data_IF_869858929269
#
_entry.id   IF_869858929269
#
_cell.length_a   1.000
_cell.length_b   1.000
_cell.length_c   1.000
_cell.angle_alpha   90.00
_cell.angle_beta   90.00
_cell.angle_gamma   90.00
#
_symmetry.space_group_name_H-M   'P 1'
#
loop_
_entity.id
_entity.type
_entity.pdbx_description
1 polymer ?
#
# COMPACT_ATOMS: atom_id res chain seq x y z
N UNK A 1 1.52 39.18 -25.31
CA UNK A 1 2.21 40.07 -24.34
C UNK A 1 1.55 39.64 -22.56
N UNK A 2 1.68 39.17 -21.62
CA UNK A 2 1.68 38.53 -20.81
C UNK A 2 2.87 39.09 -19.67
N UNK A 3 2.57 39.80 -19.29
CA UNK A 3 3.27 40.46 -17.75
C UNK A 3 3.86 39.81 -16.51
N UNK A 4 5.26 39.84 -16.72
CA UNK A 4 6.34 39.08 -15.88
C UNK A 4 6.26 39.60 -14.14
N UNK A 5 5.44 40.62 -13.80
CA UNK A 5 4.72 40.95 -12.87
C UNK A 5 4.24 40.69 -11.77
N UNK A 6 2.93 39.48 -12.15
CA UNK A 6 2.10 39.10 -11.21
C UNK A 6 2.59 38.09 -10.28
N UNK A 7 3.91 36.95 -11.10
CA UNK A 7 4.19 36.06 -10.37
C UNK A 7 5.17 36.31 -9.48
N UNK A 8 6.05 37.83 -9.40
CA UNK A 8 7.00 38.30 -8.24
C UNK A 8 5.80 38.94 -7.43
N UNK A 9 5.30 39.56 -7.47
CA UNK A 9 3.42 40.00 -6.81
C UNK A 9 3.26 38.73 -5.76
N UNK A 10 2.99 37.53 -6.30
CA UNK A 10 2.54 36.52 -5.60
C UNK A 10 3.62 35.92 -4.86
N UNK A 11 4.65 35.96 -5.11
CA UNK A 11 6.06 35.09 -4.48
C UNK A 11 6.31 36.27 -3.16
N UNK A 12 6.19 37.60 -3.24
CA UNK A 12 6.70 38.38 -2.59
C UNK A 12 5.19 38.49 -1.62
N UNK A 13 4.28 38.24 -1.68
CA UNK A 13 2.97 38.27 -0.95
C UNK A 13 2.89 36.77 -0.14
N UNK A 14 3.42 35.89 -0.53
CA UNK A 14 3.27 34.68 0.14
C UNK A 14 4.76 34.41 0.79
N UNK A 15 5.85 35.39 0.74
CA UNK A 15 6.79 35.33 1.53
C UNK A 15 6.41 36.49 2.61
N UNK A 16 5.85 37.39 2.33
CA UNK A 16 5.27 38.60 3.61
C UNK A 16 4.48 37.54 4.65
N UNK A 17 3.65 36.76 4.41
CA UNK A 17 2.62 35.63 5.00
C UNK A 17 3.05 34.88 5.57
N UNK A 18 4.45 34.01 5.21
CA UNK A 18 4.80 33.78 6.11
C UNK A 18 6.21 34.25 7.23
N UNK A 19 6.16 36.01 6.96
CA UNK A 19 7.21 36.35 7.93
C UNK A 19 6.25 36.72 8.99
N UNK A 20 5.13 36.65 8.71
CA UNK A 20 3.90 37.20 9.90
C UNK A 20 3.42 35.94 10.71
N UNK A 21 3.41 35.08 10.37
CA UNK A 21 3.33 33.48 10.91
C UNK A 21 3.82 32.64 12.21
N UNK A 22 5.02 33.60 12.11
CA UNK A 22 6.48 33.00 12.97
C UNK A 22 6.02 34.22 14.27
N UNK A 23 4.74 34.09 15.00
CA UNK A 23 4.89 34.90 16.13
C UNK A 23 4.34 33.58 17.49
N UNK A 24 5.56 33.01 17.93
CA UNK A 24 5.15 32.53 19.33
C UNK A 24 4.36 33.26 20.43
N UNK A 25 3.11 33.66 19.74
CA UNK A 25 2.44 33.29 20.63
C UNK A 25 1.34 32.51 20.69
N UNK A 26 0.75 31.29 19.93
CA UNK A 26 -0.42 30.25 20.08
C UNK A 26 -0.35 29.40 20.88
N UNK A 27 0.80 28.89 21.71
CA UNK A 27 1.56 27.67 22.46
C UNK A 27 1.49 28.06 23.87
N UNK A 28 0.60 29.56 24.20
CA UNK A 28 1.18 29.71 26.16
C UNK A 28 -0.39 30.06 26.75
N UNK A 29 -1.36 29.69 26.16
CA UNK A 29 -2.49 30.02 26.48
C UNK A 29 -3.41 28.62 27.02
N UNK A 30 -3.52 27.40 26.56
CA UNK A 30 -3.85 26.24 27.13
C UNK A 30 -3.50 24.99 27.87
N UNK A 31 -2.15 25.83 28.84
CA UNK A 31 -2.15 24.86 29.90
C UNK A 31 -1.50 25.99 30.88
N UNK A 32 -2.48 26.22 31.98
CA UNK A 32 -2.42 26.24 33.36
C UNK A 32 -3.80 27.15 33.77
N UNK A 33 -4.01 26.05 35.20
CA UNK A 33 -4.79 26.66 36.39
C UNK A 33 -5.38 25.52 37.49
N UNK A 34 -5.12 25.61 38.41
CA UNK A 34 -4.52 24.44 39.28
C UNK A 34 -5.51 23.75 40.29
N UNK A 35 -4.86 22.76 40.96
CA UNK A 35 -4.99 22.42 42.60
C UNK A 35 -6.09 21.89 42.35
N UNK A 36 -6.37 20.59 43.73
CA UNK A 36 -7.27 20.36 44.55
C UNK A 36 -6.47 19.05 45.10
N UNK A 37 -5.96 19.11 46.16
CA UNK A 37 -5.22 18.71 47.45
C UNK A 37 -5.77 16.77 47.35
N UNK A 38 -4.57 15.92 47.50
CA UNK A 38 -4.64 14.93 47.76
C UNK A 38 -3.54 14.23 48.84
N UNK A 39 -3.76 14.78 49.76
CA UNK A 39 -2.80 14.40 51.17
C UNK A 39 -1.50 12.68 51.03
N UNK A 40 -0.72 13.60 50.75
CA UNK A 40 1.08 12.65 51.00
C UNK A 40 0.93 11.96 52.14
N UNK A 41 0.53 11.12 52.17
CA UNK A 41 0.88 9.33 53.28
C UNK A 41 0.18 8.45 53.11
N UNK A 42 0.62 7.70 52.39
CA UNK A 42 0.30 6.49 52.03
C UNK A 42 -0.08 6.02 50.60
N UNK A 43 1.09 5.37 50.21
CA UNK A 43 1.75 4.87 49.14
C UNK A 43 3.43 4.33 48.89
N UNK A 44 3.68 3.41 50.01
CA UNK A 44 5.09 3.20 50.29
C UNK A 44 4.91 1.17 49.74
N UNK A 45 4.03 1.00 49.64
CA UNK A 45 4.08 -0.48 49.66
C UNK A 45 3.61 -1.31 48.73
N UNK A 46 3.63 -0.92 46.87
CA UNK A 46 3.26 -1.43 46.01
C UNK A 46 4.19 -1.35 44.81
N UNK A 47 5.58 -0.74 45.01
CA UNK A 47 6.70 -0.90 43.90
C UNK A 47 7.21 -2.09 43.33
N UNK A 48 6.79 -3.47 44.34
CA UNK A 48 7.20 -4.91 43.63
C UNK A 48 6.23 -5.78 43.01
N UNK A 49 5.19 -5.26 41.98
CA UNK A 49 4.42 -6.07 41.08
C UNK A 49 4.59 -5.61 39.82
N UNK A 50 5.78 -6.89 39.37
CA UNK A 50 5.58 -7.95 38.24
C UNK A 50 4.70 -7.10 37.14
N UNK A 51 5.56 -5.28 36.29
CA UNK A 51 5.41 -5.17 35.05
C UNK A 51 6.18 -5.64 34.28
N UNK A 52 5.44 -7.32 34.37
CA UNK A 52 6.10 -8.63 32.90
C UNK A 52 5.49 -7.48 31.44
N UNK A 53 5.66 -6.54 31.03
CA UNK A 53 5.33 -6.37 29.96
C UNK A 53 5.67 -7.53 29.18
N UNK A 54 4.36 -8.29 28.91
CA UNK A 54 4.32 -9.25 27.88
C UNK A 54 4.74 -8.68 26.63
N UNK A 55 5.95 -9.25 26.41
CA UNK A 55 7.36 -8.84 25.68
C UNK A 55 6.78 -9.35 23.87
N UNK A 56 6.00 -8.80 23.22
CA UNK A 56 5.43 -8.90 21.74
C UNK A 56 6.39 -9.33 20.85
N UNK A 57 5.65 -10.77 20.86
CA UNK A 57 7.17 -11.57 20.53
C UNK A 57 6.32 -11.51 18.56
N UNK A 58 7.40 -10.60 18.40
CA UNK A 58 7.36 -10.30 16.56
C UNK A 58 8.19 -11.79 16.17
N UNK A 59 7.75 -11.76 14.77
CA UNK A 59 8.47 -12.92 13.75
C UNK A 59 10.20 -12.38 13.30
N UNK A 60 10.76 -13.77 14.05
CA UNK A 60 12.02 -14.15 13.02
C UNK A 60 11.74 -14.08 11.68
N UNK A 61 11.64 -13.60 10.69
CA UNK A 61 11.04 -13.83 9.27
C UNK A 61 11.65 -12.75 8.37
N UNK A 62 11.59 -12.83 7.25
CA UNK A 62 11.88 -11.82 6.64
C UNK A 62 10.85 -11.30 6.09
N UNK A 63 10.62 -9.70 5.80
CA UNK A 63 9.84 -8.98 5.93
C UNK A 63 9.62 -7.59 5.33
N UNK A 64 8.52 -6.23 5.43
CA UNK A 64 8.63 -4.92 5.95
C UNK A 64 7.95 -4.80 6.90
N UNK A 65 8.80 -3.76 7.44
CA UNK A 65 8.19 -3.11 8.39
C UNK A 65 7.61 -1.87 8.14
N UNK A 66 6.57 -1.02 8.24
CA UNK A 66 6.10 -0.03 7.74
C UNK A 66 4.91 0.84 8.02
N UNK A 67 4.77 2.00 8.18
CA UNK A 67 4.13 2.70 8.43
C UNK A 67 3.01 3.22 7.29
N UNK A 68 1.97 3.69 7.42
CA UNK A 68 0.63 4.58 6.49
C UNK A 68 0.56 5.73 6.90
N UNK A 69 1.60 6.58 7.04
CA UNK A 69 1.34 8.38 6.76
C UNK A 69 0.29 8.89 6.04
N UNK A 70 -0.88 9.25 6.34
CA UNK A 70 -2.00 10.22 6.25
C UNK A 70 -1.60 11.74 6.07
N UNK A 71 -1.94 11.93 4.70
CA UNK A 71 -1.76 13.55 4.79
C UNK A 71 -2.81 14.09 3.91
N UNK A 72 -4.09 14.71 4.48
CA UNK A 72 -5.58 15.07 3.71
C UNK A 72 -5.68 14.01 2.80
N UNK A 73 -6.20 14.23 1.67
CA UNK A 73 -6.79 13.24 0.82
C UNK A 73 -6.13 12.00 0.25
N UNK A 74 -4.88 12.21 0.44
CA UNK A 74 -3.93 10.76 0.01
C UNK A 74 -2.99 10.50 1.11
N UNK A 75 -2.24 8.86 0.79
CA UNK A 75 -1.45 8.21 1.97
C UNK A 75 -0.15 7.90 0.85
N UNK A 76 0.91 7.88 2.48
CA UNK A 76 1.71 7.01 1.45
C UNK A 76 2.71 6.03 2.53
N UNK A 77 2.78 5.19 1.50
CA UNK A 77 3.61 3.88 2.66
C UNK A 77 5.21 4.60 2.80
N UNK A 78 5.74 4.12 3.87
CA UNK A 78 6.70 4.34 4.46
C UNK A 78 7.34 2.81 5.12
N UNK A 79 8.81 2.18 5.12
CA UNK A 79 8.81 1.08 5.24
C UNK A 79 10.64 0.75 4.82
N UNK A 80 10.80 -0.44 6.00
CA UNK A 80 12.26 -0.93 6.05
C UNK A 80 11.92 -2.34 5.38
N UNK A 81 12.67 -2.55 4.57
CA UNK A 81 12.63 -3.94 4.26
C UNK A 81 13.90 -4.81 5.12
N UNK A 82 13.58 -5.91 5.47
CA UNK A 82 14.08 -7.02 6.82
C UNK A 82 14.40 -8.05 6.20
N UNK A 83 15.55 -8.69 6.85
CA UNK A 83 15.51 -10.10 6.91
C UNK A 83 15.01 -10.76 8.28
N UNK A 84 14.86 -9.87 8.77
CA UNK A 84 14.33 -10.13 10.59
C UNK A 84 12.96 -8.94 10.78
N UNK A 85 11.98 -9.17 11.12
CA UNK A 85 10.89 -8.16 11.56
C UNK A 85 11.31 -8.08 13.24
N UNK A 86 11.53 -9.36 13.79
CA UNK A 86 11.95 -8.82 15.09
C UNK A 86 13.46 -8.17 15.51
N UNK A 87 14.69 -8.19 15.26
CA UNK A 87 15.27 -7.32 14.97
C UNK A 87 15.69 -5.82 14.49
N UNK A 88 14.51 -5.68 13.70
CA UNK A 88 13.76 -4.41 13.33
C UNK A 88 12.85 -4.03 14.11
N UNK A 89 12.33 -4.77 14.93
CA UNK A 89 11.26 -3.90 15.96
C UNK A 89 12.16 -3.53 17.54
N UNK A 90 13.04 -4.24 17.35
CA UNK A 90 14.12 -4.28 18.43
C UNK A 90 15.02 -2.85 18.38
N UNK A 91 15.47 -2.90 17.00
CA UNK A 91 16.54 -1.20 16.79
C UNK A 91 15.39 -0.11 17.05
N UNK A 92 14.09 -0.20 16.40
CA UNK A 92 13.48 0.67 16.57
C UNK A 92 12.86 0.87 18.35
N UNK A 93 12.61 -0.11 18.57
CA UNK A 93 12.24 -0.09 20.38
C UNK A 93 13.98 0.63 20.92
N UNK A 94 15.21 0.75 20.63
CA UNK A 94 16.08 1.01 21.42
C UNK A 94 15.97 2.45 20.75
N UNK A 95 14.98 3.12 20.02
CA UNK A 95 14.91 4.62 19.49
C UNK A 95 16.42 4.99 18.60
N UNK A 96 16.32 3.95 18.09
CA UNK A 96 17.48 4.35 16.54
C UNK A 96 16.47 5.35 15.41
N UNK A 97 17.19 6.16 15.61
CA UNK A 97 17.00 7.71 14.72
C UNK A 97 16.76 7.20 13.32
N UNK A 98 17.43 6.63 12.90
CA UNK A 98 17.35 6.16 11.43
C UNK A 98 16.27 5.90 11.11
N UNK A 99 16.04 4.44 11.78
CA UNK A 99 14.82 4.02 11.61
C UNK A 99 13.40 4.49 11.83
N UNK A 100 13.10 5.09 12.64
CA UNK A 100 12.19 6.16 12.80
C UNK A 100 11.76 7.40 11.84
N UNK A 101 12.82 7.67 11.36
CA UNK A 101 13.08 8.85 10.19
C UNK A 101 12.74 7.98 8.94
N UNK A 102 12.96 6.74 8.42
CA UNK A 102 12.53 5.85 7.40
C UNK A 102 11.32 6.20 7.44
N UNK A 103 10.55 5.58 8.51
CA UNK A 103 9.27 5.15 8.78
C UNK A 103 8.41 6.63 8.90
N UNK A 104 8.98 7.91 9.11
CA UNK A 104 8.21 8.64 9.82
C UNK A 104 7.27 8.76 10.86
N UNK A 105 7.75 8.08 11.70
CA UNK A 105 7.25 7.94 13.29
C UNK A 105 8.26 8.56 14.06
N UNK A 106 7.06 9.13 15.07
CA UNK A 106 7.95 10.02 16.01
C UNK A 106 8.43 8.90 17.59
N UNK A 107 9.09 8.75 18.27
CA UNK A 107 9.09 8.18 19.44
C UNK A 107 7.98 7.44 20.04
N UNK A 108 7.08 8.37 20.47
CA UNK A 108 5.72 8.49 21.28
C UNK A 108 4.53 8.11 20.32
N UNK A 109 5.06 7.05 19.14
CA UNK A 109 4.00 7.00 18.22
C UNK A 109 4.31 5.31 17.57
N UNK A 110 5.04 4.59 18.20
CA UNK A 110 5.74 3.28 17.59
C UNK A 110 4.37 2.37 17.91
N UNK A 111 3.66 2.21 18.14
CA UNK A 111 2.22 1.78 17.98
C UNK A 111 1.39 1.70 16.58
N UNK A 112 1.80 3.12 15.44
CA UNK A 112 1.59 2.77 14.51
C UNK A 112 1.95 2.35 13.44
N UNK A 113 3.29 1.59 13.79
CA UNK A 113 4.32 0.56 13.13
C UNK A 113 3.39 -1.05 13.11
N UNK A 114 3.55 -1.12 11.64
CA UNK A 114 3.14 -2.54 11.23
C UNK A 114 4.24 -3.04 10.36
N UNK A 115 3.76 -4.34 10.37
CA UNK A 115 4.68 -5.53 9.73
C UNK A 115 3.73 -6.29 8.89
N UNK A 116 4.65 -7.22 8.07
CA UNK A 116 4.40 -8.11 6.84
C UNK A 116 5.60 -8.89 6.61
N UNK A 117 5.21 -10.13 6.84
CA UNK A 117 5.98 -11.13 6.44
C UNK A 117 6.14 -11.92 4.77
N UNK A 118 7.15 -11.90 4.46
CA UNK A 118 7.22 -12.48 3.11
C UNK A 118 7.83 -13.62 2.73
N UNK A 119 7.83 -14.35 2.03
CA UNK A 119 8.56 -15.89 2.31
C UNK A 119 10.09 -15.61 1.60
N UNK A 120 10.47 -14.45 1.21
CA UNK A 120 12.08 -14.06 1.14
C UNK A 120 12.02 -12.47 0.88
N UNK A 121 13.74 -12.22 1.36
CA UNK A 121 13.73 -10.72 0.77
C UNK A 121 13.35 -9.89 -0.22
N UNK A 122 13.90 -10.88 -1.35
CA UNK A 122 14.02 -10.38 -2.53
C UNK A 122 12.21 -10.36 -3.20
N UNK A 123 11.22 -11.06 -2.34
CA UNK A 123 9.65 -10.62 -2.44
C UNK A 123 9.00 -9.57 -1.76
N UNK A 124 9.96 -9.03 -0.54
CA UNK A 124 9.50 -8.08 -0.19
C UNK A 124 10.16 -6.48 -0.59
N UNK A 125 11.37 -6.72 -1.05
CA UNK A 125 12.16 -5.68 -2.24
C UNK A 125 11.12 -5.33 -3.18
N UNK A 126 10.73 -6.69 -4.33
CA UNK A 126 9.75 -6.31 -5.06
C UNK A 126 8.30 -5.59 -4.62
N UNK A 127 8.01 -6.07 -3.60
CA UNK A 127 6.34 -5.31 -3.09
C UNK A 127 7.29 -3.62 -2.66
N UNK A 128 8.06 -3.70 -2.17
CA UNK A 128 8.87 -2.45 -1.70
C UNK A 128 8.87 -1.21 -2.71
N UNK A 129 9.53 -1.82 -3.31
CA UNK A 129 9.42 -0.81 -4.94
C UNK A 129 8.50 -0.70 -5.70
N UNK A 130 7.47 -1.66 -5.67
CA UNK A 130 6.12 -1.05 -6.73
C UNK A 130 5.17 -0.26 -5.38
N UNK A 131 4.98 -0.25 -4.50
CA UNK A 131 3.90 0.49 -3.52
C UNK A 131 4.92 1.30 -2.37
N UNK A 132 5.92 1.16 -2.13
CA UNK A 132 6.63 2.35 -1.17
C UNK A 132 6.84 3.78 -1.97
N UNK A 133 7.29 4.80 -0.52
CA UNK A 133 7.55 5.99 -1.09
C UNK A 133 6.86 7.08 -2.63
N UNK A 134 5.47 6.02 -2.48
CA UNK A 134 4.49 6.92 -3.48
C UNK A 134 3.48 7.33 -2.86
N UNK A 135 2.80 8.49 -3.43
CA UNK A 135 1.82 9.23 -3.00
C UNK A 135 0.53 8.66 -3.14
N UNK A 136 -0.45 7.83 -3.02
CA UNK A 136 -1.75 7.48 -3.25
C UNK A 136 -3.05 8.11 -3.04
N UNK A 137 -4.09 8.95 -3.54
CA UNK A 137 -5.27 9.04 -3.44
C UNK A 137 -6.19 7.93 -2.47
N UNK A 138 -6.40 8.61 -1.27
CA UNK A 138 -7.34 7.93 -0.24
C UNK A 138 -9.17 7.84 -1.20
N UNK A 139 -9.63 8.39 -1.94
CA UNK A 139 -10.09 8.32 -2.81
C UNK A 139 -10.01 9.38 -4.13
N UNK A 140 -9.60 8.05 -5.84
CA UNK A 140 -9.13 8.25 -6.99
C UNK A 140 -9.89 8.98 -7.78
N UNK A 141 -11.33 9.64 -7.24
CA UNK A 141 -12.86 10.08 -8.01
C UNK A 141 -12.18 11.63 -7.83
N UNK A 142 -11.79 12.15 -6.63
CA UNK A 142 -11.48 13.81 -6.12
C UNK A 142 -10.38 13.99 -6.37
N UNK A 143 -9.40 13.76 -6.67
CA UNK A 143 -8.16 14.41 -6.98
C UNK A 143 -6.75 13.08 -7.40
N UNK A 144 -6.26 13.90 -8.44
CA UNK A 144 -4.83 13.03 -8.90
C UNK A 144 -3.83 14.20 -9.49
N UNK A 145 -3.45 14.67 -9.02
CA UNK A 145 -2.09 15.26 -9.67
C UNK A 145 -1.30 14.74 -10.86
N UNK A 146 -1.02 15.35 -11.74
CA UNK A 146 -0.65 14.81 -12.84
C UNK A 146 0.99 13.84 -12.63
N UNK A 147 1.66 14.50 -11.54
CA UNK A 147 2.97 13.94 -10.95
C UNK A 147 2.62 12.31 -10.03
N UNK A 148 1.38 12.23 -9.91
CA UNK A 148 0.54 11.28 -8.76
C UNK A 148 1.18 9.48 -9.42
N UNK A 149 1.93 8.54 -8.80
CA UNK A 149 1.75 7.34 -10.01
C UNK A 149 0.31 6.85 -9.93
N UNK A 150 0.66 6.26 -11.52
CA UNK A 150 -0.41 6.16 -11.66
C UNK A 150 -1.74 5.18 -11.68
N UNK A 151 -2.56 5.59 -12.40
CA UNK A 151 -3.56 4.90 -12.31
C UNK A 151 -4.14 3.57 -11.71
N UNK A 152 -5.04 3.21 -10.99
CA UNK A 152 -5.12 1.78 -10.32
C UNK A 152 -5.92 1.27 -11.88
N UNK A 153 -5.62 -0.42 -11.35
CA UNK A 153 -5.99 -1.12 -12.32
C UNK A 153 -7.32 -1.47 -11.81
N UNK A 154 -8.32 -1.82 -13.21
CA UNK A 154 -9.78 -2.56 -12.93
C UNK A 154 -10.26 -3.04 -13.31
N UNK A 155 -10.40 -4.16 -12.25
CA UNK A 155 -11.28 -5.82 -12.96
C UNK A 155 -12.74 -6.06 -12.67
N UNK A 156 -12.80 -6.49 -13.79
CA UNK A 156 -14.28 -6.57 -14.23
C UNK A 156 -14.51 -8.14 -14.68
N UNK A 157 -15.45 -8.85 -13.52
CA UNK A 157 -15.54 -10.64 -13.96
C UNK A 157 -16.93 -10.69 -15.31
N UNK A 158 -16.72 -11.14 -15.80
CA UNK A 158 -17.50 -11.38 -16.89
C UNK A 158 -18.23 -13.11 -16.70
N UNK A 159 -19.49 -12.95 -17.27
CA UNK A 159 -19.66 -14.74 -17.48
C UNK A 159 -18.84 -15.52 -18.09
N UNK A 160 -18.40 -15.04 -19.25
CA UNK A 160 -16.67 -16.38 -19.68
C UNK A 160 -15.47 -15.98 -19.57
N UNK A 161 -15.08 -14.88 -18.27
CA UNK A 161 -13.45 -14.64 -18.27
C UNK A 161 -13.78 -13.67 -17.61
N UNK A 162 -12.78 -12.71 -17.85
CA UNK A 162 -12.53 -11.20 -16.92
C UNK A 162 -12.13 -10.22 -17.76
N UNK A 163 -11.86 -8.88 -17.51
CA UNK A 163 -11.59 -7.71 -18.17
C UNK A 163 -10.23 -7.10 -17.35
N UNK A 164 -9.24 -6.68 -17.08
CA UNK A 164 -8.45 -5.60 -16.38
C UNK A 164 -8.12 -4.32 -17.43
N UNK A 165 -8.88 -3.19 -16.91
CA UNK A 165 -8.67 -2.16 -17.94
C UNK A 165 -6.99 -1.34 -16.52
N UNK A 166 -6.01 -0.64 -17.32
CA UNK A 166 -4.72 -0.07 -16.90
C UNK A 166 -5.12 1.11 -16.59
N UNK A 167 -5.82 1.95 -16.74
CA UNK A 167 -6.32 3.26 -16.56
C UNK A 167 -8.13 3.10 -16.68
N UNK A 168 -8.67 4.59 -15.90
CA UNK A 168 -9.96 4.81 -15.20
C UNK A 168 -11.18 4.99 -16.32
N UNK A 169 -10.55 5.27 -17.65
CA UNK A 169 -11.23 6.33 -18.87
C UNK A 169 -12.55 5.64 -18.52
N UNK A 170 -13.21 6.97 -18.24
CA UNK A 170 -14.67 6.91 -18.81
C UNK A 170 -15.71 5.48 -18.47
N UNK A 171 -15.11 4.31 -17.71
CA UNK A 171 -15.97 3.00 -17.83
C UNK A 171 -17.40 3.29 -17.75
N UNK A 172 -18.24 3.30 -18.80
CA UNK A 172 -19.05 3.43 -19.01
C UNK A 172 -20.11 1.80 -19.23
N UNK A 173 -20.78 1.58 -17.94
CA UNK A 173 -20.93 -0.17 -18.06
C UNK A 173 -21.49 -0.21 -16.68
N UNK A 174 -22.68 -0.41 -16.32
CA UNK A 174 -23.26 -1.13 -15.09
C UNK A 174 -23.06 -2.14 -14.54
N UNK A 175 -21.98 -2.18 -14.22
CA UNK A 175 -20.96 -3.57 -13.79
C UNK A 175 -20.68 -3.09 -12.20
N UNK A 176 -20.24 -3.81 -11.45
CA UNK A 176 -19.43 -3.55 -9.86
C UNK A 176 -18.07 -3.81 -10.40
N UNK A 177 -17.40 -2.89 -10.77
CA UNK A 177 -15.82 -2.97 -10.75
C UNK A 177 -14.89 -3.13 -9.56
N UNK A 178 -13.87 -3.86 -9.60
CA UNK A 178 -13.63 -4.09 -8.48
C UNK A 178 -11.90 -3.31 -8.72
N UNK A 179 -11.45 -2.26 -8.08
CA UNK A 179 -10.30 -1.51 -8.36
C UNK A 179 -9.20 -2.45 -7.27
N UNK A 180 -8.48 -2.59 -8.30
CA UNK A 180 -7.25 -3.36 -7.91
C UNK A 180 -5.83 -3.00 -7.60
N UNK A 181 -5.86 -1.63 -7.46
CA UNK A 181 -4.92 -1.02 -6.77
C UNK A 181 -3.31 -1.15 -7.86
N UNK A 182 -2.30 -0.28 -7.38
CA UNK A 182 -1.45 -0.14 -8.36
C UNK A 182 -0.28 -1.25 -8.35
N UNK A 183 -0.79 -2.46 -8.80
CA UNK A 183 -0.32 -3.73 -8.71
C UNK A 183 0.83 -4.00 -9.45
N UNK A 184 1.31 -3.23 -10.36
CA UNK A 184 2.29 -3.31 -11.07
C UNK A 184 2.52 -2.24 -12.23
N UNK A 185 3.80 -1.98 -12.71
CA UNK A 185 3.78 -1.09 -14.06
C UNK A 185 3.18 -2.01 -15.74
N UNK A 186 2.49 -0.73 -16.25
CA UNK A 186 1.43 -1.70 -16.82
C UNK A 186 2.48 -1.61 -18.16
N UNK A 187 2.81 -1.23 -18.95
CA UNK A 187 4.33 -1.24 -19.80
C UNK A 187 4.73 -3.16 -19.60
N UNK A 188 5.41 -3.19 -18.25
CA UNK A 188 6.34 -4.18 -18.32
C UNK A 188 5.19 -5.68 -17.69
N UNK A 189 4.20 -5.25 -17.44
CA UNK A 189 2.96 -6.28 -17.30
C UNK A 189 2.29 -6.79 -18.48
N UNK A 190 2.11 -5.53 -19.47
CA UNK A 190 1.55 -5.95 -20.62
C UNK A 190 2.50 -6.58 -21.89
N UNK A 191 3.71 -6.58 -21.80
CA UNK A 191 4.91 -7.40 -22.10
C UNK A 191 5.02 -8.81 -21.60
N UNK A 192 4.90 -8.87 -20.12
CA UNK A 192 4.91 -10.28 -19.78
C UNK A 192 3.82 -11.24 -20.19
N UNK A 193 2.14 -10.19 -19.48
CA UNK A 193 1.46 -10.95 -20.41
C UNK A 193 1.37 -11.48 -21.90
N UNK A 194 1.70 -10.97 -23.08
CA UNK A 194 1.78 -10.83 -23.57
C UNK A 194 2.95 -12.18 -24.15
N UNK A 195 3.85 -12.47 -22.86
CA UNK A 195 4.81 -13.93 -23.68
C UNK A 195 3.67 -15.09 -22.77
N UNK A 196 2.68 -14.74 -22.08
CA UNK A 196 1.48 -16.12 -21.19
C UNK A 196 0.76 -16.52 -22.66
N UNK A 197 0.46 -15.33 -23.11
CA UNK A 197 -0.57 -15.61 -23.99
C UNK A 197 -0.56 -17.39 -24.81
N UNK A 198 0.57 -17.57 -25.58
CA UNK A 198 0.85 -19.04 -26.14
C UNK A 198 0.50 -20.06 -25.10
N UNK A 199 0.91 -20.42 -24.15
CA UNK A 199 0.52 -20.75 -22.64
C UNK A 199 -1.08 -20.55 -22.79
N UNK A 200 -1.58 -19.71 -22.89
CA UNK A 200 -3.26 -19.59 -22.47
C UNK A 200 -3.96 -20.15 -23.38
N UNK A 201 -3.47 -19.53 -24.37
CA UNK A 201 -3.91 -20.36 -26.01
C UNK A 201 -3.96 -22.06 -25.88
N UNK A 202 -2.82 -22.36 -25.44
CA UNK A 202 -2.39 -23.79 -25.25
C UNK A 202 -3.16 -24.67 -24.34
N UNK A 203 -2.87 -23.90 -23.11
CA UNK A 203 -3.95 -25.00 -22.38
C UNK A 203 -5.57 -24.46 -21.59
N UNK A 204 -6.20 -23.61 -22.28
CA UNK A 204 -7.27 -22.97 -21.95
C UNK A 204 -7.93 -23.17 -23.25
N UNK A 205 -9.41 -23.15 -23.24
CA UNK A 205 -10.14 -23.33 -24.50
C UNK A 205 -10.47 -22.02 -24.55
N UNK A 206 -9.88 -21.00 -25.03
CA UNK A 206 -9.99 -19.56 -25.42
C UNK A 206 -10.99 -18.66 -26.66
N UNK A 207 -11.78 -18.46 -26.13
CA UNK A 207 -12.90 -17.49 -27.10
C UNK A 207 -12.24 -16.12 -27.14
N UNK A 208 -11.39 -15.69 -26.57
CA UNK A 208 -11.03 -14.19 -26.60
C UNK A 208 -9.75 -13.85 -25.92
N UNK A 209 -8.82 -13.42 -26.30
CA UNK A 209 -7.12 -12.85 -25.64
C UNK A 209 -7.38 -11.30 -26.43
N UNK A 210 -7.22 -10.85 -25.56
CA UNK A 210 -6.69 -8.90 -25.78
C UNK A 210 -5.78 -8.74 -24.67
N UNK A 211 -4.49 -8.00 -25.24
CA UNK A 211 -3.42 -7.99 -24.31
C UNK A 211 -2.76 -6.46 -25.00
N UNK A 212 -3.03 -5.52 -24.08
CA UNK A 212 -2.24 -4.21 -24.61
C UNK A 212 -1.66 -3.24 -23.30
N UNK A 213 -1.53 -2.15 -23.93
CA UNK A 213 -1.31 -1.36 -22.20
C UNK A 213 -2.63 -0.21 -22.10
N UNK A 214 -3.84 -0.66 -22.60
CA UNK A 214 -4.94 0.02 -21.89
C UNK A 214 -5.85 -0.94 -21.09
N UNK A 215 -5.42 -2.75 -21.55
CA UNK A 215 -6.15 -3.66 -21.15
C UNK A 215 -5.74 -5.19 -21.08
N UNK A 216 -5.88 -5.81 -20.40
CA UNK A 216 -5.82 -7.18 -20.36
C UNK A 216 -7.70 -8.41 -20.09
N UNK A 217 -7.82 -9.14 -21.74
CA UNK A 217 -8.93 -9.50 -20.97
C UNK A 217 -8.92 -11.09 -21.76
N UNK A 218 -9.50 -11.82 -21.09
CA UNK A 218 -9.35 -13.09 -21.21
C UNK A 218 -10.74 -14.34 -20.97
N UNK A 219 -11.02 -14.46 -22.02
CA UNK A 219 -12.67 -15.21 -21.58
C UNK A 219 -12.11 -16.35 -22.65
N UNK A 220 -12.79 -17.43 -22.18
CA UNK A 220 -12.92 -18.90 -22.18
C UNK A 220 -14.11 -19.51 -22.30
N UNK A 221 -14.57 -20.38 -23.48
CA UNK A 221 -15.39 -21.13 -23.51
C UNK A 221 -15.85 -22.57 -22.63
N UNK A 222 -14.71 -22.79 -21.87
CA UNK A 222 -14.83 -23.40 -19.92
C UNK A 222 -14.77 -22.33 -18.98
N UNK A 223 -15.47 -21.92 -18.55
CA UNK A 223 -15.94 -20.69 -17.23
C UNK A 223 -15.17 -21.30 -15.91
N UNK A 224 -15.06 -22.37 -16.07
CA UNK A 224 -14.70 -23.25 -15.07
C UNK A 224 -13.13 -24.06 -14.95
N UNK A 225 -12.25 -23.82 -15.98
CA UNK A 225 -10.98 -24.17 -16.18
C UNK A 225 -10.02 -24.12 -15.18
N UNK A 226 -9.25 -24.69 -14.60
CA UNK A 226 -8.54 -24.33 -13.29
C UNK A 226 -7.90 -23.09 -13.61
N UNK A 227 -7.34 -22.80 -14.80
CA UNK A 227 -6.22 -21.74 -15.12
C UNK A 227 -6.68 -20.46 -14.99
N UNK A 228 -7.88 -20.78 -15.48
CA UNK A 228 -8.93 -19.20 -15.80
C UNK A 228 -9.55 -19.28 -14.15
N UNK A 229 -9.78 -19.71 -13.11
CA UNK A 229 -9.91 -19.63 -12.34
C UNK A 229 -8.98 -18.93 -11.36
N UNK A 230 -7.75 -19.87 -11.15
CA UNK A 230 -6.92 -19.28 -10.52
C UNK A 230 -6.00 -17.58 -10.83
N UNK A 231 -5.63 -17.68 -12.24
CA UNK A 231 -5.73 -16.64 -12.86
C UNK A 231 -6.75 -15.22 -12.35
N UNK A 232 -7.56 -15.81 -12.12
CA UNK A 232 -9.07 -14.57 -11.95
C UNK A 232 -8.50 -14.03 -9.66
N UNK A 233 -8.39 -15.69 -9.45
CA UNK A 233 -8.17 -15.44 -7.90
C UNK A 233 -6.64 -14.72 -7.42
N UNK A 234 -5.85 -14.80 -8.38
CA UNK A 234 -4.51 -14.04 -8.76
C UNK A 234 -4.96 -12.18 -8.48
N UNK A 235 -5.88 -12.05 -9.06
CA UNK A 235 -6.77 -10.59 -9.19
C UNK A 235 -7.27 -10.44 -7.70
N UNK A 236 -8.36 -11.49 -7.65
CA UNK A 236 -9.46 -10.88 -6.52
C UNK A 236 -8.77 -11.02 -5.14
N UNK A 237 -7.83 -12.16 -5.16
CA UNK A 237 -7.33 -12.16 -3.54
C UNK A 237 -6.10 -12.04 -3.74
N UNK A 238 -5.10 -11.90 -4.44
CA UNK A 238 -3.53 -11.49 -4.34
C UNK A 238 -2.92 -13.13 -4.09
N UNK A 239 -3.86 -14.62 -4.68
CA UNK A 239 -3.33 -15.12 -3.66
C UNK A 239 -2.52 -16.65 -5.36
N UNK A 240 -1.68 -16.77 -4.93
CA UNK A 240 -1.39 -18.09 -5.88
C UNK A 240 -0.55 -19.29 -4.93
N UNK A 241 -0.97 -20.27 -5.12
CA UNK A 241 -0.32 -21.90 -4.86
C UNK A 241 1.04 -21.86 -5.27
N UNK A 242 2.03 -22.66 -4.90
CA UNK A 242 3.37 -23.34 -4.96
C UNK A 242 2.78 -24.46 -6.42
N UNK A 243 1.92 -25.06 -5.83
CA UNK A 243 1.48 -26.26 -6.50
C UNK A 243 0.33 -25.87 -7.52
N UNK A 244 -0.24 -24.51 -7.95
CA UNK A 244 -0.98 -23.69 -8.42
C UNK A 244 -0.67 -24.62 -10.10
N UNK A 245 -2.07 -25.17 -10.80
CA UNK A 245 -2.24 -25.12 -12.17
C UNK A 245 -1.64 -24.04 -13.28
N UNK A 246 -2.34 -23.11 -13.24
CA UNK A 246 -1.33 -21.68 -13.48
C UNK A 246 -0.17 -21.59 -13.42
N UNK A 247 0.93 -22.23 -13.00
CA UNK A 247 1.92 -22.28 -13.16
C UNK A 247 2.40 -22.98 -13.66
N UNK A 248 2.21 -23.86 -14.32
CA UNK A 248 2.22 -25.29 -15.28
C UNK A 248 2.98 -25.01 -16.22
N UNK A 249 4.33 -25.59 -16.17
CA UNK A 249 4.61 -25.63 -18.08
C UNK A 249 5.15 -24.07 -17.73
N UNK A 250 5.18 -23.08 -17.92
CA UNK A 250 5.77 -21.44 -17.79
C UNK A 250 7.23 -21.78 -17.08
N UNK A 251 7.95 -20.84 -18.04
CA UNK A 251 9.54 -20.63 -17.38
C UNK A 251 9.59 -19.73 -16.29
N UNK A 252 10.25 -19.83 -15.65
CA UNK A 252 10.56 -19.44 -14.66
C UNK A 252 10.27 -17.81 -14.45
N UNK A 253 10.89 -17.32 -15.50
CA UNK A 253 10.24 -16.22 -15.25
C UNK A 253 9.01 -15.39 -15.39
N UNK A 254 8.19 -16.06 -16.08
CA UNK A 254 6.82 -16.00 -15.72
C UNK A 254 5.93 -16.28 -14.51
N UNK A 255 6.93 -17.77 -14.07
CA UNK A 255 6.07 -18.06 -12.76
C UNK A 255 6.63 -16.83 -11.39
N UNK A 256 7.88 -16.60 -11.60
CA UNK A 256 8.48 -15.19 -10.48
C UNK A 256 7.24 -13.93 -10.69
N UNK A 257 7.07 -13.66 -11.99
CA UNK A 257 5.95 -12.39 -12.57
C UNK A 257 5.12 -12.62 -12.11
N UNK A 258 4.44 -13.89 -11.88
CA UNK A 258 2.67 -14.01 -11.41
C UNK A 258 2.88 -13.91 -9.56
N UNK A 259 3.99 -14.84 -9.22
CA UNK A 259 3.83 -14.42 -8.09
C UNK A 259 4.13 -13.42 -7.32
N UNK A 260 4.75 -12.94 -7.91
CA UNK A 260 5.07 -10.85 -7.94
C UNK A 260 3.76 -10.29 -7.89
N UNK A 261 3.09 -10.38 -8.80
CA UNK A 261 2.10 -9.70 -9.04
C UNK A 261 0.98 -9.86 -7.92
N UNK A 262 0.85 -11.31 -7.38
CA UNK A 262 0.07 -11.83 -6.58
C UNK A 262 0.58 -11.66 -5.13
N UNK A 263 1.53 -11.03 -4.53
CA UNK A 263 2.45 -10.55 -3.40
C UNK A 263 2.02 -9.02 -3.68
N UNK A 264 2.14 -8.59 -4.58
CA UNK A 264 1.94 -7.21 -5.02
C UNK A 264 -0.07 -6.37 -4.61
N UNK A 265 -0.58 -7.82 -5.05
CA UNK A 265 -1.90 -7.41 -4.66
C UNK A 265 -2.18 -7.71 -3.48
N UNK A 266 -1.65 -8.77 -2.86
CA UNK A 266 -2.17 -9.69 -1.56
C UNK A 266 -1.72 -8.19 -0.75
N UNK A 267 -0.74 -7.59 -0.43
CA UNK A 267 0.13 -6.69 0.50
C UNK A 267 -0.97 -5.54 0.08
N UNK A 268 -1.18 -5.00 -0.85
CA UNK A 268 -2.55 -3.69 -1.66
C UNK A 268 -3.79 -4.02 -0.76
N UNK A 269 -4.17 -5.38 -0.64
CA UNK A 269 -5.59 -5.66 -0.07
C UNK A 269 -5.22 -5.44 1.47
N UNK A 270 -4.42 -5.44 2.10
CA UNK A 270 -4.07 -5.42 3.46
C UNK A 270 -4.42 -4.02 3.57
N UNK A 271 -2.95 -3.17 3.10
CA UNK A 271 -3.64 -1.91 2.88
C UNK A 271 -4.62 -0.83 2.71
N UNK A 272 -5.61 -1.41 1.74
CA UNK A 272 -6.97 -1.01 2.15
C UNK A 272 -7.61 -1.60 3.04
N UNK A 273 -7.82 -2.38 3.65
CA UNK A 273 -8.25 -3.10 4.68
C UNK A 273 -8.32 -2.09 6.44
N UNK A 274 -6.51 -1.69 6.29
CA UNK A 274 -6.19 -1.10 7.25
C UNK A 274 -6.75 0.70 6.81
N UNK A 275 -6.70 0.86 5.98
CA UNK A 275 -7.41 2.12 5.69
C UNK A 275 -8.66 2.38 5.98
N UNK A 276 -9.33 1.41 5.41
CA UNK A 276 -10.73 0.93 5.66
C UNK A 276 -11.32 1.28 7.18
N UNK A 277 -10.52 0.57 8.14
CA UNK A 277 -10.37 0.21 9.49
C UNK A 277 -10.29 1.34 10.63
N UNK A 278 -9.39 2.19 9.84
CA UNK A 278 -9.18 3.67 10.42
C UNK A 278 -9.71 4.59 10.08
N UNK A 279 -10.70 4.31 8.99
CA UNK A 279 -11.99 5.29 8.56
C UNK A 279 -13.38 5.29 9.59
N UNK A 280 -12.90 4.32 9.76
CA UNK A 280 -14.56 3.92 10.96
C UNK A 280 -13.96 4.38 12.66
N UNK A 281 -12.99 4.36 12.50
CA UNK A 281 -12.81 4.75 14.51
C UNK A 281 -12.93 6.34 14.31
N UNK A 282 -12.94 6.84 13.08
CA UNK A 282 -13.31 8.61 12.74
C UNK A 282 -14.35 9.05 12.56
N UNK A 283 -15.75 8.05 12.38
CA UNK A 283 -17.30 8.56 12.32
C UNK A 283 -17.64 8.04 13.32
#
# INVERSE_FOLDING_TARGET
MHTSGEFDFLAQETARLVDTLSDSEFEREFFLAPEDNIDAEQVDDLLDSDLNEEALDYPNAPGIVYNICKSGTTFSLRGIVTDSIEDTFDTITMGDQSSLRHLKVDESDLDSILFQEFQSIDQAEIVYDQLFNKRYPIEEDLLCNISDPGFSWWYGKTEDGFRINFKSHKLSGAGERLKLGPIGDVVVSCLRFNRLKDHFKQYIPISEIVISEKQFVLKSSDTSHPILTELMRLFEEGEISDDSILLCELSLTEVLFLKELAAVRKFWLLIERKLAQNTKMLN
#
